data_IF_003616633465
#
_entry.id   IF_003616633465
#
_cell.length_a   1.000
_cell.length_b   1.000
_cell.length_c   1.000
_cell.angle_alpha   90.00
_cell.angle_beta   90.00
_cell.angle_gamma   90.00
#
_symmetry.space_group_name_H-M   'P 1'
#
loop_
_entity.id
_entity.type
_entity.pdbx_description
1 polymer ?
#
# COMPACT_ATOMS: atom_id res chain seq x y z
N UNK A 1 -10.82 10.71 -3.93
CA UNK A 1 -11.77 9.98 -4.28
C UNK A 1 -13.18 10.53 -4.62
N UNK A 2 -13.71 9.76 -5.58
CA UNK A 2 -14.59 10.56 -6.27
C UNK A 2 -16.03 10.45 -5.48
N UNK A 3 -16.71 10.87 -4.95
CA UNK A 3 -17.85 10.41 -3.92
C UNK A 3 -19.17 10.51 -5.13
N UNK A 4 -19.93 9.66 -4.90
CA UNK A 4 -21.20 9.85 -5.76
C UNK A 4 -22.04 9.81 -4.90
N UNK A 5 -23.48 10.42 -5.11
CA UNK A 5 -24.64 10.26 -4.61
C UNK A 5 -25.75 9.39 -4.61
N UNK A 6 -25.61 8.24 -3.77
CA UNK A 6 -26.28 7.06 -3.76
C UNK A 6 -27.77 7.19 -4.58
N UNK A 7 -28.51 8.27 -4.44
CA UNK A 7 -29.59 8.21 -5.10
C UNK A 7 -29.52 8.64 -6.73
N UNK A 8 -28.47 9.16 -7.36
CA UNK A 8 -28.19 8.86 -8.58
C UNK A 8 -27.41 7.85 -9.36
N UNK A 9 -26.80 6.67 -8.56
CA UNK A 9 -26.62 5.17 -9.02
C UNK A 9 -26.98 4.23 -8.74
N UNK A 10 -27.64 4.12 -7.39
CA UNK A 10 -28.55 3.18 -6.33
C UNK A 10 -30.01 3.17 -7.62
N UNK A 11 -30.70 1.61 -7.87
CA UNK A 11 -32.17 1.82 -7.34
C UNK A 11 -33.07 2.42 -6.28
N UNK A 12 -33.94 3.17 -6.19
CA UNK A 12 -34.87 4.07 -5.10
C UNK A 12 -34.94 3.13 -4.13
N UNK A 13 -35.07 1.65 -4.36
CA UNK A 13 -35.94 0.63 -3.36
C UNK A 13 -34.45 0.04 -2.83
N UNK A 14 -33.06 0.25 -3.27
CA UNK A 14 -32.10 0.12 -2.64
C UNK A 14 -31.63 1.18 -1.68
N UNK A 15 -31.89 1.94 -2.16
CA UNK A 15 -31.61 3.39 -0.87
C UNK A 15 -32.43 3.34 0.07
N UNK A 16 -33.70 3.41 0.00
CA UNK A 16 -34.69 3.16 1.04
C UNK A 16 -34.27 1.94 1.90
N UNK A 17 -33.46 0.75 1.74
CA UNK A 17 -33.34 -0.22 2.32
C UNK A 17 -32.16 -0.33 3.10
N UNK A 18 -30.88 0.44 2.65
CA UNK A 18 -29.74 1.12 2.86
C UNK A 18 -30.54 2.22 3.94
N UNK A 19 -31.19 3.19 4.45
CA UNK A 19 -31.62 4.28 5.01
C UNK A 19 -32.27 3.60 6.02
N UNK A 20 -32.91 2.49 6.12
CA UNK A 20 -33.53 1.88 7.23
C UNK A 20 -31.95 1.05 8.42
N UNK A 21 -30.46 1.10 8.14
CA UNK A 21 -29.77 0.81 8.79
C UNK A 21 -28.46 1.82 9.09
N UNK A 22 -28.64 2.84 7.81
CA UNK A 22 -27.53 4.01 7.77
C UNK A 22 -28.13 4.76 7.45
N UNK A 23 -28.09 6.49 7.86
CA UNK A 23 -28.81 7.70 7.18
C UNK A 23 -27.99 8.79 7.24
N UNK A 24 -27.67 10.02 6.59
CA UNK A 24 -26.91 11.28 6.61
C UNK A 24 -25.38 10.78 6.61
N UNK A 25 -24.54 9.54 6.37
CA UNK A 25 -23.52 8.62 6.66
C UNK A 25 -23.06 8.39 5.26
N UNK A 26 -21.45 8.39 4.99
CA UNK A 26 -21.11 8.56 4.08
C UNK A 26 -20.58 7.05 3.90
N UNK A 27 -21.17 5.92 3.13
CA UNK A 27 -20.73 4.26 3.57
C UNK A 27 -19.70 4.05 2.14
N UNK A 28 -19.02 3.48 2.95
CA UNK A 28 -18.24 2.42 2.02
C UNK A 28 -18.21 1.22 1.73
N UNK A 29 -18.71 1.03 -0.45
CA UNK A 29 -18.66 -0.17 -0.63
C UNK A 29 -17.30 -0.80 -1.54
N UNK A 30 -16.88 -1.82 -0.61
CA UNK A 30 -15.70 -2.38 -1.04
C UNK A 30 -15.74 -2.53 -2.53
N UNK A 31 -14.70 -2.92 -3.31
CA UNK A 31 -14.94 -3.10 -4.70
C UNK A 31 -14.87 -4.86 -4.77
N UNK A 32 -15.68 -5.09 -5.71
CA UNK A 32 -15.48 -6.54 -5.93
C UNK A 32 -14.19 -7.16 -6.45
N UNK A 33 -14.21 -8.39 -6.16
CA UNK A 33 -13.24 -9.11 -6.48
C UNK A 33 -11.92 -8.63 -5.31
N UNK A 34 -10.24 -9.21 -5.90
CA UNK A 34 -9.32 -9.40 -4.99
C UNK A 34 -9.00 -7.83 -5.08
N UNK A 35 -8.74 -7.07 -3.66
CA UNK A 35 -7.94 -5.85 -3.48
C UNK A 35 -6.85 -5.87 -3.97
N UNK A 36 -6.39 -5.32 -4.92
CA UNK A 36 -5.45 -4.96 -5.48
C UNK A 36 -4.37 -4.55 -4.49
N UNK A 37 -3.24 -5.12 -4.24
CA UNK A 37 -2.32 -4.47 -3.10
C UNK A 37 -1.85 -3.30 -3.40
N UNK A 38 -1.76 -2.33 -2.17
CA UNK A 38 -1.11 -0.74 -2.14
C UNK A 38 -0.12 -0.73 -2.67
N UNK A 39 -0.42 -0.16 -4.00
CA UNK A 39 1.25 0.23 -5.01
C UNK A 39 0.84 -0.96 -6.40
N UNK A 40 0.33 -1.89 -5.99
CA UNK A 40 0.08 -2.01 -7.32
C UNK A 40 -0.55 -2.53 -8.84
N UNK A 41 -1.25 -1.51 -8.74
CA UNK A 41 -2.01 -0.73 -10.14
C UNK A 41 -0.94 0.18 -10.51
N UNK A 42 -0.80 0.70 -9.89
CA UNK A 42 0.51 2.24 -10.33
C UNK A 42 1.79 1.76 -10.35
N UNK A 43 2.49 0.52 -10.27
CA UNK A 43 3.59 -0.11 -9.64
C UNK A 43 4.56 0.93 -9.03
N UNK A 44 4.59 1.18 -8.24
CA UNK A 44 4.88 1.75 -7.08
C UNK A 44 5.51 0.14 -5.82
N UNK A 45 4.65 -0.51 -5.68
CA UNK A 45 5.08 -1.83 -5.20
C UNK A 45 6.01 -2.39 -5.84
N UNK A 46 6.28 -2.12 -7.02
CA UNK A 46 7.31 -3.35 -7.80
C UNK A 46 8.84 -2.14 -7.30
N UNK A 47 8.42 -1.07 -7.86
CA UNK A 47 9.37 0.00 -7.93
C UNK A 47 10.07 0.18 -6.00
N UNK A 48 9.14 -0.22 -5.35
CA UNK A 48 9.79 -0.40 -3.70
C UNK A 48 10.28 -1.48 -3.67
N UNK A 49 9.82 -2.37 -4.51
CA UNK A 49 10.79 -3.84 -4.50
C UNK A 49 12.01 -3.88 -4.75
N UNK A 50 12.18 -3.18 -5.91
CA UNK A 50 13.51 -3.05 -6.69
C UNK A 50 14.50 -2.32 -5.63
N UNK A 51 13.84 -1.10 -5.37
CA UNK A 51 14.64 -0.58 -4.51
C UNK A 51 14.82 -1.32 -3.40
N UNK A 52 14.35 -1.65 -2.72
CA UNK A 52 14.44 -2.51 -1.25
C UNK A 52 15.56 -4.04 -1.72
N UNK A 53 15.62 -4.38 -2.57
CA UNK A 53 16.26 -5.58 -3.24
C UNK A 53 17.82 -5.16 -3.29
N UNK A 54 18.22 -4.10 -4.17
CA UNK A 54 19.26 -3.44 -4.62
C UNK A 54 19.82 -2.91 -2.72
N UNK A 55 19.15 -2.29 -2.38
CA UNK A 55 19.86 -1.59 -0.82
C UNK A 55 20.13 -2.89 0.22
N UNK A 56 19.65 -4.04 -0.11
CA UNK A 56 20.06 -5.28 0.69
C UNK A 56 21.56 -5.75 -0.19
N UNK A 57 21.20 -5.36 -1.37
CA UNK A 57 22.33 -6.19 -2.24
C UNK A 57 23.50 -5.48 -1.91
N UNK A 58 23.40 -4.17 -1.90
CA UNK A 58 24.42 -2.87 -1.56
C UNK A 58 25.11 -3.63 -0.21
N UNK A 59 24.07 -3.49 1.00
CA UNK A 59 24.71 -3.58 2.27
C UNK A 59 25.40 -5.08 2.70
N UNK A 60 25.13 -6.04 2.00
CA UNK A 60 25.94 -7.52 1.68
C UNK A 60 27.25 -7.26 1.08
N UNK A 61 27.39 -6.36 0.34
CA UNK A 61 28.69 -5.91 -0.41
C UNK A 61 29.68 -4.90 0.66
N UNK A 62 29.31 -4.43 1.70
CA UNK A 62 29.72 -4.26 3.17
C UNK A 62 29.54 -3.06 2.67
N UNK A 63 28.38 -2.40 2.12
CA UNK A 63 28.16 -0.50 2.61
C UNK A 63 27.55 -0.84 3.64
N UNK A 64 27.51 0.79 4.19
CA UNK A 64 26.98 0.76 5.64
C UNK A 64 25.87 1.12 5.65
N UNK A 65 25.16 1.27 6.91
CA UNK A 65 23.68 1.52 7.16
C UNK A 65 23.75 3.24 6.89
N UNK A 66 24.75 3.80 7.53
CA UNK A 66 24.44 5.08 6.97
C UNK A 66 24.87 6.11 5.46
N UNK A 67 25.46 4.83 4.70
CA UNK A 67 25.54 5.36 3.19
C UNK A 67 24.58 5.42 2.69
N UNK A 68 23.35 4.19 3.10
CA UNK A 68 22.06 4.07 2.37
C UNK A 68 21.22 4.12 2.45
N UNK A 69 20.70 4.97 4.07
CA UNK A 69 19.92 6.51 4.92
C UNK A 69 19.87 7.44 3.64
N UNK A 70 21.56 8.00 3.52
CA UNK A 70 21.97 8.89 2.58
C UNK A 70 21.27 8.88 1.57
N UNK A 71 21.99 7.78 0.49
CA UNK A 71 21.35 7.85 -0.72
C UNK A 71 20.31 7.51 -1.35
N UNK A 72 19.24 6.57 -0.20
CA UNK A 72 18.28 6.30 -0.41
C UNK A 72 16.87 7.24 0.22
N UNK A 73 17.64 7.96 1.14
CA UNK A 73 16.88 9.38 1.71
C UNK A 73 16.01 8.96 2.56
N UNK A 74 16.36 7.34 3.38
CA UNK A 74 15.30 6.76 4.31
C UNK A 74 16.03 6.60 5.74
N UNK A 75 15.14 6.77 6.98
CA UNK A 75 15.29 6.55 8.30
C UNK A 75 15.93 5.36 8.22
N UNK A 76 16.86 4.97 9.78
CA UNK A 76 17.60 4.01 10.44
C UNK A 76 16.36 2.72 10.26
N UNK A 77 15.49 2.83 11.05
CA UNK A 77 14.53 1.84 10.40
C UNK A 77 14.21 0.84 9.60
N UNK A 78 13.93 1.59 8.77
CA UNK A 78 13.37 1.74 7.50
C UNK A 78 14.34 0.57 6.69
N UNK A 79 15.92 1.17 6.24
CA UNK A 79 17.11 0.15 5.99
C UNK A 79 17.09 -1.09 7.00
N UNK A 80 16.87 -0.69 7.70
CA UNK A 80 17.18 -2.14 8.79
C UNK A 80 16.12 -2.84 9.38
N UNK A 81 15.04 -2.72 8.37
CA UNK A 81 14.29 -3.42 8.06
C UNK A 81 14.22 -4.03 6.61
N UNK A 82 14.24 -3.23 6.20
CA UNK A 82 15.43 -3.98 4.67
C UNK A 82 16.13 -4.97 4.53
N UNK A 83 17.35 -4.33 5.53
CA UNK A 83 18.51 -5.54 5.07
C UNK A 83 18.06 -6.81 6.01
N UNK A 84 16.79 -6.73 6.90
CA UNK A 84 16.19 -7.71 7.87
C UNK A 84 15.43 -8.60 7.26
N UNK A 85 14.99 -7.82 6.48
CA UNK A 85 13.48 -9.07 6.06
C UNK A 85 14.48 -9.77 4.70
N UNK A 86 15.17 -9.16 3.81
CA UNK A 86 16.05 -9.85 2.57
C UNK A 86 16.93 -10.13 3.11
N UNK A 87 17.51 -10.74 4.43
CA UNK A 87 18.27 -11.75 5.17
C UNK A 87 17.40 -13.32 4.97
N UNK A 88 16.29 -12.55 5.88
CA UNK A 88 15.55 -13.98 5.95
C UNK A 88 14.93 -14.83 4.97
N UNK A 89 14.67 -13.81 3.45
CA UNK A 89 14.51 -14.49 2.62
C UNK A 89 15.36 -15.71 2.08
N UNK A 90 16.31 -16.13 2.30
CA UNK A 90 17.64 -16.96 1.86
C UNK A 90 17.36 -18.12 2.32
N UNK A 91 16.42 -18.84 3.47
CA UNK A 91 16.19 -19.96 4.28
C UNK A 91 14.54 -20.58 3.82
#
# INVERSE_FOLDING_TARGET
MMYLNAEEVLPAELVDRIQQYVQGAALYIPKQGERARWGEKNGARQLIKERNLEIAARHRRGESIARLMEEYHLGYDSIKKIVRQYRKERL
#
